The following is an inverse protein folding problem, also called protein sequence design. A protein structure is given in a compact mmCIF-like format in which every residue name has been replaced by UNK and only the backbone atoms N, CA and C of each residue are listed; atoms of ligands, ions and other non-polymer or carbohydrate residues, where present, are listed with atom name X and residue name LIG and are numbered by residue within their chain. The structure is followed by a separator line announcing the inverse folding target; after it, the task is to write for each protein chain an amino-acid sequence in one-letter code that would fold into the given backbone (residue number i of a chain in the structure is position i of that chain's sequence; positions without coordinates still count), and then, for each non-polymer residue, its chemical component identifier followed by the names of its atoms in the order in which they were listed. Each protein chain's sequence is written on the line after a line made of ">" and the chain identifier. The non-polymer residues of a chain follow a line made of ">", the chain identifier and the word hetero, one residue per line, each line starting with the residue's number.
data_IF_188532201653
#
_entry.id   IF_188532201653
#
_cell.length_a   1.000
_cell.length_b   1.000
_cell.length_c   1.000
_cell.angle_alpha   90.00
_cell.angle_beta   90.00
_cell.angle_gamma   90.00
#
_symmetry.space_group_name_H-M   'P 1'
#
loop_
_entity.id
_entity.type
_entity.pdbx_description
1 polymer ?
#
# COMPACT_ATOMS: atom_id res chain seq x y z
N UNK A 1 32.73 -14.84 41.73
CA UNK A 1 32.57 -14.66 40.36
C UNK A 1 31.44 -15.57 39.82
N UNK A 2 30.50 -15.35 39.27
CA UNK A 2 29.54 -15.39 38.73
C UNK A 2 28.80 -14.74 37.90
N UNK A 3 29.50 -14.47 36.38
CA UNK A 3 28.22 -13.55 35.43
C UNK A 3 27.20 -14.31 34.91
N UNK A 4 25.73 -13.93 35.21
CA UNK A 4 24.52 -14.41 34.49
C UNK A 4 24.10 -13.13 34.06
N UNK A 5 24.81 -12.11 32.80
CA UNK A 5 23.99 -11.20 32.16
C UNK A 5 23.16 -11.65 31.43
N UNK A 6 21.47 -11.98 32.23
CA UNK A 6 20.57 -11.71 31.37
C UNK A 6 20.40 -11.32 30.35
N UNK A 7 20.72 -11.59 28.95
CA UNK A 7 20.39 -10.62 27.62
C UNK A 7 19.10 -11.12 27.61
N UNK A 8 18.24 -10.12 27.54
CA UNK A 8 16.59 -9.83 27.37
C UNK A 8 17.02 -9.12 26.13
N UNK A 9 17.44 -9.37 24.63
CA UNK A 9 17.55 -9.16 23.45
C UNK A 9 16.79 -10.12 23.21
N UNK A 10 15.28 -9.83 22.52
CA UNK A 10 14.63 -10.11 21.40
C UNK A 10 12.88 -10.60 22.02
N UNK A 11 12.57 -9.23 21.48
CA UNK A 11 11.46 -8.89 21.41
C UNK A 11 11.03 -7.74 20.72
N UNK A 12 11.64 -6.89 19.67
CA UNK A 12 11.33 -6.16 18.58
C UNK A 12 10.45 -7.16 17.57
N UNK A 13 9.59 -7.59 17.96
CA UNK A 13 8.47 -7.91 16.86
C UNK A 13 8.38 -7.02 15.61
N UNK A 14 8.65 -7.02 14.58
CA UNK A 14 8.40 -6.01 13.48
C UNK A 14 6.92 -6.28 13.77
N UNK A 15 6.04 -5.24 14.68
CA UNK A 15 4.53 -4.96 14.53
C UNK A 15 4.83 -4.24 12.85
N UNK A 16 4.74 -4.76 11.67
CA UNK A 16 4.03 -4.16 10.62
C UNK A 16 3.07 -3.51 10.69
N UNK A 17 3.03 -2.00 11.80
CA UNK A 17 1.14 -1.80 11.39
C UNK A 17 0.79 -1.77 10.51
N UNK A 18 -0.31 -2.04 10.38
CA UNK A 18 -1.37 -1.70 8.78
C UNK A 18 -1.06 -0.36 8.66
N UNK A 19 -0.56 -0.35 7.73
CA UNK A 19 -0.69 1.35 6.84
C UNK A 19 -1.70 1.30 5.83
N UNK A 20 -2.02 2.31 5.76
CA UNK A 20 -2.67 3.15 3.97
C UNK A 20 -1.85 4.27 3.88
N UNK A 21 -1.62 4.21 2.70
CA UNK A 21 -0.99 5.27 2.30
C UNK A 21 -2.22 6.08 1.16
N UNK A 22 -2.07 7.14 0.88
CA UNK A 22 -2.84 7.49 0.40
C UNK A 22 -2.19 8.67 -0.52
N UNK A 23 -2.34 8.59 -2.04
CA UNK A 23 -1.49 9.51 -2.87
C UNK A 23 -2.85 10.14 -3.52
N UNK A 24 -3.15 11.54 -3.18
CA UNK A 24 -3.99 12.59 -3.25
C UNK A 24 -3.78 12.83 -4.82
N UNK A 25 -2.73 12.95 -5.46
CA UNK A 25 -2.26 13.21 -7.27
C UNK A 25 -3.37 12.26 -7.99
N UNK A 26 -3.50 13.08 -9.24
CA UNK A 26 -3.82 12.32 -10.56
C UNK A 26 -2.88 11.58 -10.52
N UNK A 27 -3.30 9.89 -10.74
CA UNK A 27 -2.22 9.03 -10.76
C UNK A 27 -3.14 8.14 -11.83
N UNK A 28 -2.29 7.07 -12.50
CA UNK A 28 -2.64 6.48 -13.49
C UNK A 28 -2.36 4.45 -12.61
N UNK A 29 -2.94 3.51 -12.62
CA UNK A 29 -2.57 2.91 -12.50
C UNK A 29 -2.30 1.30 -13.34
N UNK A 30 -1.28 0.59 -13.81
CA UNK A 30 -1.44 -0.25 -14.87
C UNK A 30 -1.53 -1.78 -14.30
N UNK A 31 -2.46 -2.70 -14.71
CA UNK A 31 -2.24 -3.82 -14.29
C UNK A 31 -1.41 -4.75 -15.17
N UNK A 32 -1.33 -6.13 -14.47
CA UNK A 32 -0.62 -6.96 -14.68
C UNK A 32 -1.27 -7.52 -16.46
N UNK A 33 -2.18 -7.46 -17.16
CA UNK A 33 -2.74 -7.80 -18.37
C UNK A 33 -2.20 -6.24 -19.24
N UNK A 34 -2.17 -5.72 -18.77
CA UNK A 34 -1.52 -4.19 -19.44
C UNK A 34 -2.63 -3.16 -19.68
N UNK A 35 -3.74 -3.55 -19.31
CA UNK A 35 -4.34 -2.23 -18.80
C UNK A 35 -4.60 -1.47 -17.76
N UNK A 36 -4.62 0.32 -18.38
CA UNK A 36 -3.88 1.55 -17.77
C UNK A 36 -5.67 2.11 -17.45
N UNK A 37 -5.69 2.38 -15.63
CA UNK A 37 -6.52 2.68 -15.62
C UNK A 37 -6.30 3.99 -14.83
N UNK A 38 -7.10 5.27 -15.21
CA UNK A 38 -6.43 6.76 -14.50
C UNK A 38 -7.71 6.98 -13.74
N UNK A 39 -6.78 7.75 -12.43
CA UNK A 39 -7.08 7.90 -11.23
C UNK A 39 -7.20 9.30 -10.91
N UNK A 40 -8.57 10.10 -10.74
CA UNK A 40 -8.17 11.83 -11.19
C UNK A 40 -7.85 12.15 -9.68
N UNK A 41 -8.41 11.10 -8.40
CA UNK A 41 -8.50 11.69 -7.51
C UNK A 41 -7.27 10.80 -6.17
N UNK A 42 -6.33 10.04 -7.22
CA UNK A 42 -5.60 9.69 -6.58
C UNK A 42 -5.92 8.18 -6.35
N UNK A 43 -4.73 7.41 -5.77
CA UNK A 43 -5.21 5.64 -4.87
C UNK A 43 -4.81 5.75 -3.39
N UNK A 44 -5.45 5.01 -2.98
CA UNK A 44 -5.24 4.92 -1.82
C UNK A 44 -4.46 2.84 -2.01
N UNK A 45 -3.23 2.95 -0.94
CA UNK A 45 -2.94 1.80 -1.29
C UNK A 45 -2.91 1.13 0.41
N UNK A 46 -3.64 0.27 0.70
CA UNK A 46 -3.71 -0.42 2.37
C UNK A 46 -3.28 -1.96 1.74
N UNK A 47 -2.37 -1.47 3.49
CA UNK A 47 -1.15 -2.93 3.45
C UNK A 47 -1.77 -3.93 3.87
N UNK A 48 -3.25 -4.22 4.72
CA UNK A 48 -3.39 -4.82 5.65
C UNK A 48 -4.53 -5.84 4.95
N UNK A 49 -4.99 -5.24 3.68
CA UNK A 49 -5.87 -6.11 3.12
C UNK A 49 -5.35 -6.51 1.22
N UNK A 50 -3.83 -5.81 1.56
CA UNK A 50 -3.05 -5.81 0.26
C UNK A 50 -3.64 -5.05 -0.72
N UNK A 51 -4.69 -4.25 -0.99
CA UNK A 51 -5.40 -3.47 -1.96
C UNK A 51 -5.03 -2.30 -2.53
N UNK A 52 -5.07 -1.73 -3.96
CA UNK A 52 -4.83 -1.03 -4.14
C UNK A 52 -6.53 -0.19 -4.50
N UNK A 53 -6.98 1.14 -4.00
CA UNK A 53 -8.32 1.36 -4.49
C UNK A 53 -8.00 2.80 -5.40
N UNK A 54 -8.60 2.98 -6.38
CA UNK A 54 -8.62 3.97 -7.34
C UNK A 54 -9.59 4.70 -6.81
N UNK A 55 -9.60 6.45 -7.20
CA UNK A 55 -10.79 7.44 -6.81
C UNK A 55 -10.84 8.42 -7.99
N UNK A 56 -12.15 8.61 -8.05
CA UNK A 56 -12.00 10.23 -9.11
C UNK A 56 -11.87 11.09 -8.33
N UNK A 57 -11.94 12.47 -8.97
CA UNK A 57 -12.02 13.64 -8.18
C UNK A 57 -13.23 14.02 -7.45
N UNK A 58 -13.91 12.98 -7.22
CA UNK A 58 -15.59 13.47 -6.06
C UNK A 58 -14.69 12.46 -5.14
N UNK A 59 -14.13 11.57 -5.14
CA UNK A 59 -13.50 10.77 -4.15
C UNK A 59 -14.24 9.30 -3.90
N UNK A 60 -15.17 9.09 -4.93
CA UNK A 60 -15.71 8.02 -5.25
C UNK A 60 -14.60 6.82 -5.91
N UNK A 61 -14.80 5.77 -5.52
CA UNK A 61 -14.45 4.48 -5.59
C UNK A 61 -14.35 3.94 -7.64
N UNK A 62 -13.70 4.12 -8.21
CA UNK A 62 -13.50 3.26 -9.79
C UNK A 62 -13.06 2.26 -9.19
N UNK A 63 -12.28 1.32 -8.83
CA UNK A 63 -11.80 0.10 -8.89
C UNK A 63 -10.98 -0.34 -7.53
N UNK A 64 -11.22 -1.53 -7.27
CA UNK A 64 -10.50 -1.90 -6.34
C UNK A 64 -9.72 -3.09 -6.49
N UNK A 65 -8.30 -2.74 -6.36
CA UNK A 65 -7.30 -4.29 -6.93
C UNK A 65 -6.50 -4.81 -5.91
N UNK A 66 -6.46 -6.40 -6.33
CA UNK A 66 -5.35 -6.76 -5.28
C UNK A 66 -3.99 -6.55 -5.92
N UNK A 67 -3.08 -6.12 -4.88
CA UNK A 67 -1.58 -5.65 -5.34
C UNK A 67 -0.83 -6.66 -6.15
N UNK A 68 -1.53 -7.85 -6.18
CA UNK A 68 -0.24 -8.87 -7.04
C UNK A 68 -1.04 -9.00 -8.47
N UNK A 69 -1.86 -8.05 -8.93
CA UNK A 69 -2.63 -7.51 -9.75
C UNK A 69 -1.84 -6.58 -10.29
N UNK A 70 -0.93 -5.75 -9.63
CA UNK A 70 -0.97 -4.34 -10.20
C UNK A 70 0.52 -4.31 -10.46
N UNK A 71 1.01 -3.93 -11.87
CA UNK A 71 1.89 -4.02 -12.85
C UNK A 71 3.39 -2.71 -11.74
N UNK A 72 2.58 -1.58 -11.71
CA UNK A 72 3.04 -0.30 -11.32
C UNK A 72 1.96 0.88 -11.52
N UNK A 73 2.22 1.86 -11.20
CA UNK A 73 1.41 3.35 -10.69
C UNK A 73 2.44 4.56 -11.04
N UNK A 74 1.80 5.35 -11.82
CA UNK A 74 2.65 6.58 -11.73
C UNK A 74 2.15 7.65 -11.29
N UNK A 75 2.45 8.85 -10.60
CA UNK A 75 1.66 10.16 -10.68
C UNK A 75 2.35 11.51 -11.41
N UNK A 76 0.95 12.03 -11.86
CA UNK A 76 0.85 13.43 -12.73
C UNK A 76 1.93 14.55 -12.10
#
# INVERSE_FOLDING_TARGET
>A
MRKIALSTLFLMLPILAACSYYEKRPSTITLNDGKEIVCPGGLLFNSESERVACYNEGGKVLLIVGWENVKGYTVE
#
